data_IF_107443445075
#
_entry.id   IF_107443445075
#
_cell.length_a   1.000
_cell.length_b   1.000
_cell.length_c   1.000
_cell.angle_alpha   90.00
_cell.angle_beta   90.00
_cell.angle_gamma   90.00
#
_symmetry.space_group_name_H-M   'P 1'
#
loop_
_entity.id
_entity.type
_entity.pdbx_description
1 polymer ?
#
# COMPACT_ATOMS: atom_id res chain seq x y z
N UNK A 1 -16.58 -9.96 20.32
CA UNK A 1 -16.16 -9.12 19.71
C UNK A 1 -17.59 -8.14 18.74
N UNK A 2 -18.38 -7.94 19.38
CA UNK A 2 -19.92 -8.02 18.88
C UNK A 2 -19.81 -6.19 18.46
N UNK A 3 -19.19 -5.32 19.03
CA UNK A 3 -19.83 -4.05 18.96
C UNK A 3 -18.61 -2.96 18.26
N UNK A 4 -17.51 -3.60 17.41
CA UNK A 4 -16.86 -2.41 16.51
C UNK A 4 -17.04 -1.52 16.07
N UNK A 5 -17.01 -0.36 16.54
CA UNK A 5 -17.61 0.93 16.19
C UNK A 5 -17.16 0.95 14.23
N UNK A 6 -15.86 0.93 14.17
CA UNK A 6 -15.44 0.57 12.67
C UNK A 6 -16.47 -0.45 11.69
N UNK A 7 -15.88 -1.26 12.34
CA UNK A 7 -16.78 -2.57 11.61
C UNK A 7 -18.39 -1.75 11.09
N UNK A 8 -18.91 -1.33 12.42
CA UNK A 8 -20.66 -1.02 12.34
C UNK A 8 -20.55 0.41 11.05
N UNK A 9 -19.86 1.25 11.46
CA UNK A 9 -20.00 2.50 10.52
C UNK A 9 -19.61 1.81 9.05
N UNK A 10 -18.76 0.72 8.93
CA UNK A 10 -18.38 0.83 7.38
C UNK A 10 -19.53 -0.19 6.92
N UNK A 11 -20.36 -1.24 8.29
CA UNK A 11 -21.59 -2.23 7.20
C UNK A 11 -22.82 -0.76 6.74
N UNK A 12 -22.74 0.22 7.62
CA UNK A 12 -23.93 1.05 7.84
C UNK A 12 -23.75 2.27 6.86
N UNK A 13 -22.75 2.49 6.36
CA UNK A 13 -22.12 3.25 4.78
C UNK A 13 -22.16 1.94 3.64
N UNK A 14 -22.16 0.69 3.43
CA UNK A 14 -22.24 -0.10 2.81
C UNK A 14 -23.51 -0.46 2.28
N UNK A 15 -24.37 -0.60 3.41
CA UNK A 15 -25.82 -0.33 3.24
C UNK A 15 -26.66 0.90 2.61
N UNK A 16 -25.84 1.93 3.15
CA UNK A 16 -26.21 3.25 2.51
C UNK A 16 -25.80 3.75 0.51
N UNK A 17 -24.02 3.09 0.28
CA UNK A 17 -24.06 3.31 -0.87
C UNK A 17 -24.71 2.33 -1.80
N UNK A 18 -25.32 0.80 -1.03
CA UNK A 18 -26.11 0.37 -2.37
C UNK A 18 -27.59 0.76 -2.41
N UNK A 19 -28.09 1.70 -1.97
CA UNK A 19 -28.99 2.13 -1.87
C UNK A 19 -29.19 3.64 -2.76
N UNK A 20 -28.03 4.10 -3.20
CA UNK A 20 -27.78 4.83 -4.44
C UNK A 20 -28.02 4.68 -5.92
N UNK A 21 -28.24 5.44 -6.54
CA UNK A 21 -28.73 5.56 -7.82
C UNK A 21 -27.35 5.02 -8.75
N UNK A 22 -28.45 4.53 -10.22
CA UNK A 22 -27.32 3.93 -10.82
C UNK A 22 -26.43 2.62 -10.54
N UNK A 23 -25.25 2.71 -11.29
CA UNK A 23 -24.18 2.18 -11.49
C UNK A 23 -23.15 2.60 -10.67
N UNK A 24 -22.69 1.52 -9.25
CA UNK A 24 -21.54 1.92 -8.51
C UNK A 24 -19.93 2.65 -9.79
N UNK A 25 -19.80 3.84 -8.76
CA UNK A 25 -18.83 4.84 -9.02
C UNK A 25 -17.71 5.21 -8.31
N UNK A 26 -16.74 5.87 -8.71
CA UNK A 26 -15.72 6.07 -7.70
C UNK A 26 -16.87 7.61 -6.96
N UNK A 27 -17.66 8.32 -7.74
CA UNK A 27 -18.43 9.23 -7.23
C UNK A 27 -19.46 8.94 -5.79
N UNK A 28 -20.09 7.62 -6.30
CA UNK A 28 -21.37 7.29 -5.61
C UNK A 28 -20.29 6.40 -3.89
N UNK A 29 -18.77 6.01 -3.77
CA UNK A 29 -17.99 5.76 -2.79
C UNK A 29 -17.39 7.62 -1.94
N UNK A 30 -17.50 8.33 -3.10
CA UNK A 30 -16.66 9.41 -2.31
C UNK A 30 -17.28 10.16 -1.19
N UNK A 31 -18.97 10.03 -0.94
CA UNK A 31 -19.72 9.95 0.10
C UNK A 31 -19.63 9.17 1.28
N UNK A 32 -18.84 8.26 0.90
CA UNK A 32 -18.84 7.03 2.19
C UNK A 32 -17.63 7.48 3.02
N UNK A 33 -17.60 8.17 4.01
CA UNK A 33 -16.20 8.80 4.57
C UNK A 33 -15.33 7.39 5.13
N UNK A 34 -16.06 6.65 5.97
CA UNK A 34 -15.27 5.57 6.40
C UNK A 34 -14.65 4.42 5.64
N UNK A 35 -15.39 4.43 4.48
CA UNK A 35 -15.19 3.67 3.20
C UNK A 35 -13.54 4.14 2.63
N UNK A 36 -14.13 5.11 2.27
CA UNK A 36 -12.96 6.15 1.29
C UNK A 36 -11.66 6.53 2.72
N UNK A 37 -11.78 6.77 3.72
CA UNK A 37 -10.74 6.63 4.50
C UNK A 37 -9.86 5.24 4.88
N UNK A 38 -10.95 4.11 5.18
CA UNK A 38 -10.21 2.79 5.59
C UNK A 38 -9.97 1.76 4.36
N UNK A 39 -10.20 1.90 3.08
CA UNK A 39 -10.40 1.02 2.23
C UNK A 39 -9.57 1.96 0.81
N UNK A 40 -9.11 3.36 0.76
CA UNK A 40 -9.09 4.70 0.10
C UNK A 40 -8.02 5.27 0.27
N UNK A 41 -7.73 5.26 1.94
CA UNK A 41 -6.64 6.18 2.38
C UNK A 41 -7.23 7.47 2.28
N UNK A 42 -8.51 8.13 1.94
CA UNK A 42 -8.51 9.38 1.48
C UNK A 42 -9.00 9.87 0.05
N UNK A 43 -8.78 8.82 -0.90
CA UNK A 43 -9.42 8.81 -2.49
C UNK A 43 -10.31 7.84 -2.29
N UNK A 44 -11.16 8.11 -3.10
CA UNK A 44 -11.97 7.88 -3.58
C UNK A 44 -12.10 6.49 -5.17
N UNK A 45 -11.29 6.83 -5.45
CA UNK A 45 -10.97 6.47 -6.85
C UNK A 45 -10.15 5.15 -6.12
N UNK A 46 -9.24 5.14 -4.90
CA UNK A 46 -9.13 3.89 -4.64
C UNK A 46 -9.48 3.02 -3.79
N UNK A 47 -10.89 3.49 -3.02
CA UNK A 47 -12.04 2.74 -2.56
C UNK A 47 -12.59 1.86 -3.50
N UNK A 48 -13.15 2.82 -4.33
CA UNK A 48 -13.62 2.18 -5.70
C UNK A 48 -13.03 0.47 -6.52
N UNK A 49 -11.48 1.40 -6.67
CA UNK A 49 -10.57 0.09 -7.31
C UNK A 49 -10.58 -1.11 -6.52
N UNK A 50 -10.14 -0.69 -4.64
CA UNK A 50 -10.25 -1.65 -3.96
C UNK A 50 -11.40 -2.43 -3.79
N UNK A 51 -12.36 -1.83 -3.69
CA UNK A 51 -13.76 -2.28 -3.61
C UNK A 51 -14.04 -3.22 -5.68
N UNK A 52 -13.84 -3.07 -6.52
CA UNK A 52 -13.47 -3.90 -7.57
C UNK A 52 -12.90 -4.87 -7.68
N UNK A 53 -11.94 -5.05 -6.62
CA UNK A 53 -10.93 -6.11 -7.12
C UNK A 53 -10.87 -6.91 -5.14
N UNK A 54 -11.87 -6.59 -4.70
CA UNK A 54 -12.53 -7.82 -3.75
C UNK A 54 -14.14 -8.40 -4.59
N UNK A 55 -14.37 -7.64 -5.57
CA UNK A 55 -15.40 -8.74 -6.74
C UNK A 55 -14.59 -9.91 -6.98
N UNK A 56 -13.16 -9.80 -7.63
CA UNK A 56 -12.45 -10.45 -8.12
C UNK A 56 -12.30 -11.98 -7.29
N UNK A 57 -12.12 -11.38 -5.85
CA UNK A 57 -11.33 -12.55 -4.90
C UNK A 57 -12.70 -13.25 -4.65
N UNK A 58 -13.16 -12.28 -3.37
CA UNK A 58 -14.61 -13.10 -2.93
C UNK A 58 -16.04 -13.00 -3.49
N UNK A 59 -15.89 -12.20 -4.44
CA UNK A 59 -17.68 -12.68 -5.45
C UNK A 59 -17.16 -14.02 -6.62
N UNK A 60 -16.78 -14.94 -6.06
CA UNK A 60 -16.18 -16.66 -7.10
C UNK A 60 -17.33 -17.12 -7.07
N UNK A 61 -18.52 -17.56 -5.89
CA UNK A 61 -20.02 -18.12 -5.60
C UNK A 61 -20.51 -17.23 -6.26
N UNK A 62 -21.30 -17.59 -7.31
CA UNK A 62 -22.25 -16.57 -8.03
C UNK A 62 -23.69 -16.48 -7.32
N UNK A 63 -23.47 -17.34 -5.96
CA UNK A 63 -24.67 -16.89 -4.93
C UNK A 63 -24.08 -17.13 -3.89
N UNK A 64 -23.10 -16.62 -3.86
CA UNK A 64 -22.34 -15.68 -2.61
C UNK A 64 -23.14 -14.50 -1.97
N UNK A 65 -23.25 -14.36 -0.55
CA UNK A 65 -23.39 -12.97 -0.07
C UNK A 65 -22.60 -12.04 -0.52
N UNK A 66 -21.64 -11.70 -0.49
CA UNK A 66 -20.81 -10.85 -0.78
C UNK A 66 -20.85 -10.25 -2.77
N UNK A 67 -21.59 -11.32 -3.27
CA UNK A 67 -21.62 -11.17 -4.57
C UNK A 67 -23.62 -10.52 -4.72
N UNK A 68 -24.04 -10.91 -4.56
CA UNK A 68 -25.00 -10.58 -3.75
C UNK A 68 -25.47 -9.15 -3.39
N UNK A 69 -24.50 -8.73 -2.95
CA UNK A 69 -24.40 -7.15 -2.53
C UNK A 69 -23.62 -6.03 -3.61
N UNK A 70 -22.62 -7.15 -4.06
CA UNK A 70 -22.02 -5.71 -5.22
C UNK A 70 -22.76 -6.27 -6.70
N UNK A 71 -23.83 -6.95 -6.46
CA UNK A 71 -24.66 -6.79 -7.83
C UNK A 71 -25.73 -5.78 -7.35
N UNK A 72 -26.43 -6.18 -5.87
CA UNK A 72 -27.42 -5.04 -5.90
C UNK A 72 -26.69 -4.11 -5.57
N UNK A 73 -25.64 -3.47 -5.53
CA UNK A 73 -24.95 -2.38 -5.35
C UNK A 73 -24.88 -1.50 -6.68
N UNK A 74 -25.46 -1.88 -7.76
CA UNK A 74 -25.16 -1.72 -8.93
C UNK A 74 -23.79 -2.00 -10.00
N UNK A 75 -23.39 -3.03 -9.70
CA UNK A 75 -21.98 -4.08 -10.23
C UNK A 75 -22.83 -5.06 -11.19
N UNK A 76 -22.68 -4.64 -12.70
CA UNK A 76 -22.73 -5.35 -13.60
C UNK A 76 -24.29 -5.63 -13.69
N UNK A 77 -25.13 -5.85 -12.79
CA UNK A 77 -26.90 -5.72 -12.80
C UNK A 77 -27.38 -4.35 -13.17
N UNK A 78 -28.30 -3.81 -14.02
CA UNK A 78 -29.40 -2.87 -14.49
C UNK A 78 -29.76 -2.67 -13.19
N UNK A 79 -30.11 -1.44 -13.38
CA UNK A 79 -31.08 -0.52 -12.69
C UNK A 79 -31.11 0.53 -11.17
N UNK A 80 -31.69 1.50 -11.63
CA UNK A 80 -31.54 2.95 -11.33
C UNK A 80 -31.29 2.48 -9.79
N UNK A 81 -32.76 2.20 -9.37
CA UNK A 81 -33.04 2.00 -7.73
C UNK A 81 -32.67 0.66 -7.31
N UNK A 82 -32.10 0.46 -5.63
CA UNK A 82 -32.12 -0.60 -5.16
C UNK A 82 -33.23 -1.79 -5.26
N UNK A 83 -34.57 -1.33 -5.40
CA UNK A 83 -35.63 -2.25 -5.81
C UNK A 83 -35.64 -2.99 -7.27
N UNK A 84 -35.30 -1.97 -8.09
CA UNK A 84 -34.76 -2.37 -9.62
C UNK A 84 -34.31 -3.82 -9.46
N UNK A 85 -32.35 -3.26 -8.94
CA UNK A 85 -31.33 -4.36 -8.79
C UNK A 85 -31.68 -5.13 -8.08
N UNK A 86 -32.54 -5.44 -6.81
CA UNK A 86 -33.24 -6.18 -5.94
C UNK A 86 -33.60 -7.28 -7.22
N UNK A 87 -35.08 -6.83 -7.92
CA UNK A 87 -35.94 -7.48 -8.91
C UNK A 87 -35.03 -8.27 -9.89
N UNK A 88 -33.85 -7.47 -10.76
CA UNK A 88 -32.58 -7.72 -11.61
C UNK A 88 -31.70 -9.23 -10.91
N UNK A 89 -31.30 -8.98 -9.60
CA UNK A 89 -31.26 -10.14 -8.79
C UNK A 89 -31.75 -10.96 -8.63
N UNK A 90 -32.46 -11.06 -8.16
CA UNK A 90 -33.89 -12.05 -7.57
C UNK A 90 -34.32 -12.76 -9.26
N UNK A 91 -34.99 -12.04 -10.46
CA UNK A 91 -34.40 -12.77 -11.91
C UNK A 91 -33.39 -13.79 -12.32
N UNK A 92 -31.91 -13.18 -12.08
CA UNK A 92 -30.87 -13.94 -12.33
C UNK A 92 -30.88 -15.24 -11.69
N UNK A 93 -31.00 -14.79 -10.15
CA UNK A 93 -30.41 -16.29 -9.36
C UNK A 93 -32.02 -17.07 -8.86
N UNK A 94 -32.95 -16.66 -9.38
CA UNK A 94 -33.90 -17.72 -8.66
C UNK A 94 -34.37 -17.78 -7.69
N UNK A 95 -34.35 -16.19 -7.03
CA UNK A 95 -35.11 -16.16 -5.84
C UNK A 95 -35.88 -15.01 -5.38
N UNK A 96 -36.52 -14.71 -4.37
CA UNK A 96 -37.71 -13.70 -4.27
C UNK A 96 -36.56 -12.69 -3.97
N UNK A 97 -37.08 -11.08 -4.19
CA UNK A 97 -36.33 -9.82 -3.77
C UNK A 97 -36.00 -9.60 -2.55
N UNK A 98 -36.60 -10.80 -1.37
CA UNK A 98 -36.46 -10.14 0.35
C UNK A 98 -35.14 -11.16 0.14
N UNK A 99 -35.25 -12.52 -0.26
CA UNK A 99 -34.09 -13.18 -0.24
C UNK A 99 -33.02 -12.61 -0.87
N UNK A 100 -32.92 -12.14 -1.94
CA UNK A 100 -32.27 -10.92 -2.37
C UNK A 100 -31.25 -9.87 -1.65
N UNK A 101 -32.32 -9.58 -0.83
CA UNK A 101 -31.84 -8.03 -0.12
C UNK A 101 -31.26 -8.68 1.18
N UNK A 102 -31.78 -10.10 2.09
CA UNK A 102 -31.15 -10.58 3.53
C UNK A 102 -29.66 -11.18 2.42
N UNK A 103 -29.44 -11.60 1.38
CA UNK A 103 -28.01 -12.02 0.90
C UNK A 103 -27.28 -10.98 0.77
N UNK A 104 -27.91 -9.60 0.17
CA UNK A 104 -27.20 -8.51 0.30
C UNK A 104 -26.57 -8.23 1.49
N UNK A 105 -27.50 -8.00 2.64
CA UNK A 105 -27.11 -7.52 3.45
C UNK A 105 -26.08 -8.32 4.69
N UNK A 106 -26.33 -9.79 4.36
CA UNK A 106 -25.20 -10.49 4.99
C UNK A 106 -23.59 -9.96 3.98
N UNK A 107 -23.52 -10.14 2.90
CA UNK A 107 -22.76 -9.47 1.78
C UNK A 107 -22.33 -8.19 3.07
N UNK A 108 -23.04 -7.05 3.32
CA UNK A 108 -21.97 -6.12 3.46
C UNK A 108 -21.88 -6.34 4.91
N UNK A 109 -22.01 -7.12 5.98
CA UNK A 109 -21.45 -7.46 6.78
C UNK A 109 -20.24 -8.07 6.91
N UNK A 110 -20.34 -9.28 5.89
CA UNK A 110 -18.87 -9.78 5.57
C UNK A 110 -18.33 -9.22 4.85
N UNK A 111 -18.23 -8.25 4.15
CA UNK A 111 -17.41 -6.59 3.24
C UNK A 111 -16.98 -6.07 4.47
N UNK A 112 -17.75 -5.70 5.60
CA UNK A 112 -17.18 -4.65 6.67
C UNK A 112 -16.85 -5.28 7.52
N UNK A 113 -16.67 -6.77 7.93
CA UNK A 113 -15.46 -7.77 8.32
C UNK A 113 -14.10 -7.60 7.31
N UNK A 114 -14.08 -7.80 6.41
CA UNK A 114 -13.12 -8.09 5.40
C UNK A 114 -12.55 -6.71 5.44
N UNK A 115 -13.23 -5.69 5.17
CA UNK A 115 -12.43 -4.49 5.17
C UNK A 115 -11.52 -3.64 6.36
N UNK A 116 -12.50 -4.16 7.46
CA UNK A 116 -12.17 -3.66 8.67
C UNK A 116 -10.42 -4.89 9.14
N UNK A 117 -10.42 -6.67 8.86
CA UNK A 117 -9.49 -7.06 9.10
C UNK A 117 -8.54 -7.22 8.08
N UNK A 118 -9.30 -7.51 6.92
CA UNK A 118 -8.28 -8.35 5.62
C UNK A 118 -7.50 -7.47 4.71
N UNK A 119 -8.00 -6.11 4.68
CA UNK A 119 -7.14 -4.57 3.63
C UNK A 119 -6.19 -4.35 3.87
N UNK A 120 -5.60 -4.62 5.58
CA UNK A 120 -4.32 -4.12 5.86
C UNK A 120 -3.16 -5.12 5.24
N UNK A 121 -4.26 -6.27 5.16
CA UNK A 121 -3.06 -7.63 5.17
C UNK A 121 -2.71 -8.08 3.51
N UNK A 122 -3.49 -7.36 2.83
CA UNK A 122 -3.85 -7.61 1.28
C UNK A 122 -3.35 -6.49 0.45
N UNK A 123 -2.13 -5.57 1.12
CA UNK A 123 -2.09 -4.82 0.04
C UNK A 123 -0.70 -5.14 -0.08
N UNK A 124 -0.35 -4.50 -1.50
CA UNK A 124 1.49 -4.90 -2.11
C UNK A 124 1.94 -4.20 -0.73
N UNK A 125 3.48 -4.43 -0.83
CA UNK A 125 4.68 -4.25 0.24
C UNK A 125 5.77 -4.45 -0.64
N UNK A 126 6.11 -2.86 -0.12
CA UNK A 126 7.23 -2.26 -1.04
C UNK A 126 8.24 -2.02 0.36
N UNK A 127 9.91 -2.96 0.08
CA UNK A 127 10.40 -2.51 0.90
C UNK A 127 12.04 -1.95 0.09
N UNK A 128 11.96 -0.69 0.87
CA UNK A 128 13.32 0.59 -0.01
C UNK A 128 14.44 0.24 1.08
N UNK A 129 15.79 -0.81 0.61
CA UNK A 129 16.80 -0.90 1.65
C UNK A 129 17.92 0.40 1.32
N UNK A 130 18.74 1.06 2.18
CA UNK A 130 19.15 2.10 2.10
C UNK A 130 21.24 1.41 2.67
N UNK A 131 21.81 1.16 1.35
CA UNK A 131 23.58 0.33 2.11
C UNK A 131 24.26 1.94 1.94
N UNK A 132 25.11 1.71 2.82
CA UNK A 132 26.60 2.98 3.01
C UNK A 132 27.39 2.21 2.68
N UNK A 133 28.58 2.26 1.59
CA UNK A 133 29.59 1.97 1.24
C UNK A 133 30.61 3.07 1.49
N UNK A 134 31.11 3.30 2.26
CA UNK A 134 31.84 4.65 1.75
C UNK A 134 31.27 6.03 1.83
N UNK A 135 31.38 7.25 0.57
CA UNK A 135 30.42 7.62 -0.19
C UNK A 135 29.50 7.15 -1.19
N UNK A 136 30.00 6.47 -1.27
CA UNK A 136 28.50 5.85 -2.43
C UNK A 136 27.44 5.07 -1.28
N UNK A 137 26.19 5.29 -1.86
CA UNK A 137 24.61 4.80 -1.56
C UNK A 137 24.57 3.44 -2.68
N UNK A 138 23.97 2.47 -2.40
CA UNK A 138 23.41 1.41 -2.84
C UNK A 138 21.77 1.48 -2.05
N UNK A 139 20.99 1.03 -3.59
CA UNK A 139 19.64 1.06 -3.04
C UNK A 139 18.71 -0.34 -3.51
N UNK A 140 18.26 -0.74 -3.03
CA UNK A 140 17.18 -1.74 -3.16
C UNK A 140 15.77 -1.85 -2.99
N UNK A 141 15.05 -2.18 -3.98
CA UNK A 141 14.03 -1.88 -4.19
C UNK A 141 13.01 -3.02 -4.10
N UNK A 142 12.62 -3.69 -3.43
CA UNK A 142 11.48 -4.87 -3.35
C UNK A 142 10.04 -4.56 -3.55
N UNK A 143 9.43 -5.23 -4.21
CA UNK A 143 7.92 -4.98 -4.35
C UNK A 143 7.19 -6.46 -4.36
N UNK A 144 6.33 -6.74 -3.48
CA UNK A 144 5.19 -7.68 -2.73
C UNK A 144 3.40 -7.40 -3.14
N UNK A 145 3.40 -8.77 -4.45
CA UNK A 145 1.97 -8.05 -4.93
C UNK A 145 1.49 -9.23 -4.77
N UNK A 146 0.15 -9.14 -5.07
CA UNK A 146 -0.98 -10.65 -4.96
C UNK A 146 -0.52 -11.16 -6.17
N UNK A 147 -0.56 -12.41 -6.75
CA UNK A 147 -0.49 -13.01 -7.47
C UNK A 147 -1.43 -12.73 -9.11
N UNK A 148 -2.60 -12.34 -8.38
CA UNK A 148 -4.13 -11.80 -9.27
C UNK A 148 -4.18 -10.51 -9.77
N UNK A 149 -3.26 -9.82 -9.07
CA UNK A 149 -3.33 -8.43 -9.20
C UNK A 149 -2.63 -7.84 -10.54
N UNK A 150 -3.01 -6.96 -11.08
CA UNK A 150 -2.55 -6.21 -12.42
C UNK A 150 -1.81 -4.92 -11.94
N UNK A 151 -0.47 -5.27 -12.18
CA UNK A 151 0.42 -4.20 -12.46
C UNK A 151 1.11 -3.36 -13.57
N UNK A 152 1.65 -2.54 -13.18
CA UNK A 152 2.35 -1.32 -13.94
C UNK A 152 3.67 -0.96 -12.71
N UNK A 153 4.60 -1.33 -13.53
CA UNK A 153 6.28 -0.51 -13.17
C UNK A 153 5.94 0.88 -12.40
N UNK A 154 6.61 1.13 -11.15
CA UNK A 154 6.83 2.38 -10.91
C UNK A 154 8.10 3.06 -11.56
N UNK A 155 7.60 4.39 -11.52
CA UNK A 155 8.97 5.30 -12.11
C UNK A 155 9.68 5.41 -10.84
N UNK A 156 11.10 5.57 -10.56
CA UNK A 156 11.96 5.69 -9.80
C UNK A 156 12.82 6.85 -10.20
N UNK A 157 13.16 7.84 -9.19
CA UNK A 157 13.89 9.10 -9.23
C UNK A 157 15.22 9.13 -8.30
N UNK A 158 16.30 9.13 -8.50
CA UNK A 158 17.37 9.23 -7.73
C UNK A 158 18.32 10.74 -7.81
N UNK A 159 18.04 11.67 -6.45
CA UNK A 159 18.45 13.25 -6.89
C UNK A 159 17.87 13.65 -7.61
N UNK A 160 16.44 13.73 -7.64
CA UNK A 160 15.27 14.53 -9.08
C UNK A 160 15.52 13.67 -10.32
N UNK A 161 16.74 12.82 -10.63
CA UNK A 161 16.70 11.82 -11.68
C UNK A 161 16.24 10.83 -12.12
N UNK A 162 15.36 10.83 -13.13
CA UNK A 162 14.65 10.13 -13.53
C UNK A 162 15.50 8.80 -13.98
N UNK A 163 15.44 7.14 -13.40
CA UNK A 163 15.83 6.28 -13.74
C UNK A 163 15.20 5.63 -14.54
N UNK A 164 15.87 5.41 -15.93
CA UNK A 164 15.16 4.27 -17.00
C UNK A 164 15.98 3.21 -16.82
N UNK A 165 15.24 2.13 -17.64
CA UNK A 165 15.58 0.69 -18.00
C UNK A 165 15.20 -0.21 -16.91
N UNK A 166 14.10 0.18 -15.42
CA UNK A 166 14.24 -0.73 -14.59
C UNK A 166 13.02 -1.61 -14.77
N UNK A 167 13.04 -2.76 -14.75
CA UNK A 167 11.94 -4.25 -15.41
C UNK A 167 10.97 -4.50 -13.93
N UNK A 168 11.37 -4.44 -13.15
CA UNK A 168 10.71 -4.67 -12.19
C UNK A 168 9.80 -6.16 -12.61
N UNK A 169 10.52 -7.50 -12.67
CA UNK A 169 9.90 -8.34 -13.20
C UNK A 169 9.30 -9.59 -12.02
N UNK A 170 8.03 -9.41 -12.00
CA UNK A 170 7.40 -10.13 -11.11
C UNK A 170 7.76 -11.84 -11.20
N UNK A 171 8.43 -12.42 -9.77
CA UNK A 171 8.67 -13.75 -9.86
C UNK A 171 8.10 -14.52 -8.71
N UNK A 172 7.62 -15.46 -8.75
CA UNK A 172 6.81 -16.40 -7.74
C UNK A 172 8.43 -16.65 -6.92
N UNK A 173 7.66 -16.37 -5.49
CA UNK A 173 8.78 -16.74 -4.60
C UNK A 173 8.96 -17.85 -3.65
N UNK A 174 8.46 -18.66 -4.26
CA UNK A 174 7.95 -20.34 -3.15
C UNK A 174 8.19 -19.50 -1.94
N UNK A 175 8.01 -18.83 -1.59
CA UNK A 175 7.40 -18.54 0.11
C UNK A 175 5.95 -18.88 0.75
N UNK A 176 5.95 -19.10 1.63
CA UNK A 176 4.26 -19.38 2.24
C UNK A 176 3.33 -18.22 2.06
N UNK A 177 4.39 -16.87 1.96
CA UNK A 177 2.99 -15.91 2.01
C UNK A 177 2.38 -15.76 0.79
N UNK A 178 2.61 -16.46 -0.46
CA UNK A 178 1.46 -16.68 -1.95
C UNK A 178 2.05 -15.39 -2.54
N UNK A 179 3.51 -14.18 -1.69
CA UNK A 179 3.38 -13.06 -2.78
C UNK A 179 3.89 -13.59 -3.86
N UNK A 180 4.48 -12.66 -5.06
CA UNK A 180 4.92 -12.29 -6.21
C UNK A 180 5.82 -11.37 -5.58
N UNK A 181 7.24 -11.38 -6.36
CA UNK A 181 8.05 -10.51 -6.05
C UNK A 181 8.84 -10.11 -6.81
N UNK A 182 9.30 -8.53 -7.10
CA UNK A 182 10.39 -7.96 -8.02
C UNK A 182 11.08 -7.46 -7.28
N UNK A 183 12.70 -7.68 -7.22
CA UNK A 183 13.67 -6.56 -6.59
C UNK A 183 14.09 -5.51 -7.93
N UNK A 184 14.98 -4.80 -7.63
CA UNK A 184 15.73 -4.01 -8.56
C UNK A 184 16.73 -3.96 -7.51
N UNK A 185 18.17 -3.57 -7.95
CA UNK A 185 19.01 -3.02 -7.49
C UNK A 185 20.07 -1.99 -7.95
N UNK A 186 20.04 -0.60 -7.28
CA UNK A 186 20.30 0.26 -7.57
C UNK A 186 21.62 0.60 -7.34
N UNK A 187 22.98 0.88 -8.17
CA UNK A 187 23.91 0.77 -7.63
C UNK A 187 24.90 2.21 -7.52
N UNK A 188 25.92 2.63 -6.77
CA UNK A 188 26.94 3.39 -7.09
C UNK A 188 26.56 4.65 -7.13
N UNK A 189 25.62 5.37 -6.37
CA UNK A 189 25.01 6.85 -6.33
C UNK A 189 25.84 7.74 -5.14
N UNK A 190 26.92 8.44 -5.42
CA UNK A 190 27.03 9.13 -4.27
C UNK A 190 26.58 9.92 -3.29
N UNK A 191 26.38 10.15 -2.03
CA UNK A 191 26.43 11.04 -0.79
C UNK A 191 26.88 12.50 -1.34
N UNK A 192 25.68 13.66 -1.79
CA UNK A 192 25.41 14.68 -2.14
C UNK A 192 25.80 15.58 -0.77
N UNK A 193 26.72 15.67 -0.39
CA UNK A 193 27.24 16.14 1.16
C UNK A 193 26.61 17.66 1.19
N UNK A 194 26.89 18.52 0.41
CA UNK A 194 26.70 19.98 0.04
C UNK A 194 25.06 20.28 -0.09
N UNK A 195 24.21 19.40 -0.08
CA UNK A 195 22.68 18.77 0.21
C UNK A 195 22.20 18.94 1.43
N UNK A 196 20.63 19.37 1.27
CA UNK A 196 20.09 19.36 2.26
C UNK A 196 19.40 18.06 2.66
N UNK A 197 19.59 17.30 1.36
CA UNK A 197 18.85 15.49 1.25
C UNK A 197 20.44 15.36 0.55
N UNK A 198 21.27 14.52 1.42
CA UNK A 198 22.57 14.01 1.27
C UNK A 198 22.31 12.82 -0.06
N UNK A 199 21.43 11.94 0.43
CA UNK A 199 20.81 11.06 -0.69
C UNK A 199 19.17 11.13 -0.90
N UNK A 200 18.46 11.34 -2.17
CA UNK A 200 17.13 11.16 -2.09
C UNK A 200 16.54 9.91 -3.38
N UNK A 201 16.01 9.35 -2.75
CA UNK A 201 15.06 8.55 -3.98
C UNK A 201 13.58 8.47 -3.46
N UNK A 202 12.97 8.58 -5.20
CA UNK A 202 11.40 8.45 -5.36
C UNK A 202 11.16 7.22 -5.75
N UNK A 203 10.12 7.08 -5.57
CA UNK A 203 9.49 5.76 -6.23
C UNK A 203 7.93 6.17 -6.15
N UNK A 204 7.76 5.78 -7.68
CA UNK A 204 6.21 6.43 -7.82
C UNK A 204 5.50 5.47 -7.97
N UNK A 205 4.15 5.28 -7.50
CA UNK A 205 3.58 3.83 -7.74
C UNK A 205 2.45 4.07 -8.57
N UNK A 206 2.36 3.25 -9.41
CA UNK A 206 1.26 3.48 -10.96
C UNK A 206 -0.05 2.42 -10.94
N UNK A 207 -0.12 2.46 -9.48
CA UNK A 207 -1.34 1.66 -9.50
C UNK A 207 -2.48 2.56 -8.08
N UNK A 208 -3.42 1.67 -8.21
CA UNK A 208 -4.37 2.27 -7.79
C UNK A 208 -4.47 1.70 -5.95
N UNK A 209 -3.76 0.87 -5.44
CA UNK A 209 -4.01 0.35 -4.97
C UNK A 209 -2.35 0.62 -4.01
N UNK A 210 -1.96 1.30 -2.80
CA UNK A 210 -0.73 2.26 -2.67
C UNK A 210 -0.36 0.86 -1.69
N UNK A 211 1.05 0.78 -1.82
CA UNK A 211 2.05 -0.06 -0.83
C UNK A 211 2.19 -0.08 0.67
N UNK A 212 2.07 -0.65 1.46
CA UNK A 212 2.65 -0.54 2.54
C UNK A 212 4.22 -0.60 2.86
N UNK A 213 5.21 0.12 3.04
CA UNK A 213 6.29 0.95 2.66
C UNK A 213 7.37 0.47 3.86
N UNK A 214 8.16 -0.51 3.62
CA UNK A 214 9.08 -0.50 4.93
C UNK A 214 10.57 -0.41 4.53
N UNK A 215 11.16 0.62 5.10
CA UNK A 215 12.04 0.80 5.03
C UNK A 215 13.54 0.53 6.15
N UNK A 216 14.22 -0.13 5.50
CA UNK A 216 15.71 -0.81 5.90
C UNK A 216 17.23 -0.05 5.74
N UNK A 217 17.48 0.79 6.63
CA UNK A 217 18.81 1.34 6.04
C UNK A 217 20.19 0.72 7.17
N UNK A 218 21.35 0.84 6.43
CA UNK A 218 22.71 0.38 6.74
C UNK A 218 23.86 1.37 6.65
N UNK A 219 24.19 2.20 7.34
CA UNK A 219 24.36 3.50 7.30
C UNK A 219 26.16 3.61 7.82
N UNK A 220 27.07 3.66 7.23
CA UNK A 220 28.84 3.63 7.40
C UNK A 220 28.40 4.79 8.46
N UNK A 221 28.31 5.84 8.12
CA UNK A 221 28.50 6.81 9.09
C UNK A 221 26.95 7.47 10.28
N UNK A 222 27.24 7.41 10.97
CA UNK A 222 26.50 7.37 12.44
C UNK A 222 26.07 8.57 12.57
N UNK A 223 26.27 9.89 11.79
CA UNK A 223 25.57 10.80 12.08
C UNK A 223 24.87 10.92 11.21
N UNK A 224 24.51 10.18 9.89
CA UNK A 224 23.01 9.98 8.83
C UNK A 224 22.05 9.64 9.48
N UNK A 225 20.74 10.00 9.06
CA UNK A 225 19.34 9.55 9.12
C UNK A 225 18.80 9.39 8.05
N UNK A 226 18.27 8.31 8.33
CA UNK A 226 17.10 7.45 6.86
C UNK A 226 15.86 8.12 7.71
N UNK A 227 14.90 8.76 6.53
CA UNK A 227 13.67 8.98 6.81
C UNK A 227 13.12 8.52 5.49
N UNK A 228 11.85 7.75 5.57
CA UNK A 228 10.42 7.75 4.91
C UNK A 228 9.50 8.33 5.08
N UNK A 229 9.33 8.62 4.01
CA UNK A 229 7.66 9.42 3.84
C UNK A 229 6.98 9.03 2.52
N UNK A 230 5.85 8.70 2.78
CA UNK A 230 4.51 8.40 1.88
C UNK A 230 3.59 9.54 1.59
N UNK A 231 3.92 10.17 0.34
CA UNK A 231 3.08 11.13 -0.24
C UNK A 231 1.65 11.07 -0.50
N UNK A 232 0.98 11.85 -0.34
CA UNK A 232 -0.75 11.67 -1.03
C UNK A 232 -0.32 11.35 -3.09
N UNK A 233 0.13 11.47 -3.54
CA UNK A 233 0.55 11.53 -4.99
C UNK A 233 1.43 10.30 -5.38
N UNK A 234 0.97 9.37 -4.74
CA UNK A 234 1.23 7.95 -5.05
C UNK A 234 2.61 7.72 -5.02
N UNK A 235 3.52 9.00 -5.11
CA UNK A 235 4.61 9.30 -4.52
C UNK A 235 5.54 8.61 -2.80
N UNK A 236 6.45 7.88 -3.01
CA UNK A 236 6.99 7.60 -1.66
C UNK A 236 8.86 7.98 -2.04
N UNK A 237 9.10 8.46 -0.77
CA UNK A 237 10.24 9.38 -0.63
C UNK A 237 11.29 8.89 0.26
N UNK A 238 12.43 8.36 0.48
CA UNK A 238 13.08 8.08 1.13
C UNK A 238 14.43 8.64 1.41
N UNK A 239 15.19 9.54 2.39
CA UNK A 239 15.96 10.26 2.32
C UNK A 239 16.71 9.82 2.89
N UNK A 240 18.77 10.32 2.84
CA UNK A 240 19.29 10.12 3.37
C UNK A 240 20.05 11.74 4.00
N UNK A 241 19.97 12.47 5.42
CA UNK A 241 20.36 13.22 5.50
C UNK A 241 20.64 13.32 6.88
N UNK A 242 21.73 14.77 7.26
CA UNK A 242 22.73 15.18 8.42
C UNK A 242 21.66 14.64 9.48
N UNK A 243 21.99 13.78 10.96
CA UNK A 243 21.02 13.65 11.67
C UNK A 243 20.94 15.18 12.32
N UNK A 244 19.56 15.88 12.80
CA UNK A 244 19.69 16.84 13.42
C UNK A 244 19.70 17.32 15.20
N UNK A 245 20.67 16.13 15.43
CA UNK A 245 21.40 16.35 16.99
C UNK A 245 22.63 15.93 17.35
N UNK A 246 23.17 16.56 16.27
CA UNK A 246 24.87 17.18 16.23
C UNK A 246 24.80 18.10 15.63
N UNK A 247 25.24 19.78 16.65
CA UNK A 247 25.83 20.43 16.13
C UNK A 247 27.04 20.07 16.51
N UNK A 248 27.37 19.13 15.89
CA UNK A 248 28.73 18.13 15.66
C UNK A 248 29.62 19.61 14.67
N UNK A 249 30.38 20.66 15.51
CA UNK A 249 31.83 21.27 14.76
C UNK A 249 32.29 19.46 14.03
N UNK A 250 32.72 20.13 12.99
CA UNK A 250 33.25 18.60 12.04
C UNK A 250 34.45 18.97 12.63
N UNK A 251 35.15 17.33 12.83
CA UNK A 251 36.44 17.76 13.18
C UNK A 251 37.12 18.20 12.24
N UNK A 252 38.19 19.32 12.46
CA UNK A 252 39.13 19.47 10.92
C UNK A 252 39.67 18.45 10.44
N UNK A 253 40.30 18.33 9.14
CA UNK A 253 40.49 17.87 8.35
C UNK A 253 42.63 17.64 8.66
N UNK A 254 42.66 17.04 9.77
CA UNK A 254 44.08 16.83 10.43
C UNK A 254 44.22 16.11 11.30
N UNK A 255 43.46 15.79 12.34
CA UNK A 255 43.60 14.70 13.27
C UNK A 255 43.94 13.73 12.68
N UNK A 256 44.78 13.15 12.70
CA UNK A 256 45.32 11.39 13.17
C UNK A 256 45.21 10.68 13.70
N UNK A 257 44.19 9.79 12.89
CA UNK A 257 43.42 8.42 14.03
C UNK A 257 44.97 7.98 14.90
N UNK A 258 44.14 8.15 15.94
CA UNK A 258 45.02 7.71 16.98
C UNK A 258 44.92 6.82 17.63
N UNK A 259 45.39 5.30 17.31
CA UNK A 259 44.99 3.75 17.35
C UNK A 259 44.77 3.65 18.45
N UNK A 260 44.02 3.12 19.16
CA UNK A 260 44.37 2.26 20.68
C UNK A 260 45.19 1.62 20.91
N UNK A 261 46.27 2.18 21.67
CA UNK A 261 47.43 1.09 21.84
C UNK A 261 46.36 0.76 23.23
N UNK A 262 46.54 -0.47 23.06
CA UNK A 262 46.02 -1.29 23.97
C UNK A 262 47.63 -1.51 24.79
N UNK A 263 47.79 -0.85 26.05
CA UNK A 263 48.26 -0.98 27.23
C UNK A 263 47.82 -1.77 28.18
N UNK A 264 48.03 -2.84 28.55
CA UNK A 264 47.88 -3.72 30.07
C UNK A 264 47.75 -4.76 29.64
N UNK A 265 49.36 -5.78 29.71
CA UNK A 265 49.94 -6.79 30.20
C UNK A 265 50.25 -6.94 31.59
N UNK A 266 49.99 -6.93 32.45
CA UNK A 266 51.03 -7.90 33.53
C UNK A 266 50.60 -8.21 34.52
N UNK A 267 51.19 -9.55 34.95
CA UNK A 267 50.91 -10.41 35.66
C UNK A 267 50.89 -9.63 37.75
N UNK A 268 50.04 -9.96 38.27
CA UNK A 268 50.14 -10.73 39.99
C UNK A 268 49.38 -11.06 40.37
#
# INVERSE_FOLDING_TARGET
MKNDPTRLRLRDELRQLRRGNGNLSADRIAVSEELVNVIGMGSAEQAYATFIDMLKRYAIEPEGDIRAYLETCGVGLDGDTLNERLDAYAAVHFVDPRTALRRSDRGADKLATIFRDEILFNRPWGNIVLYQFGDLVNVSIALHIDPHAEYKPPVVWINDAELEGLAFEFKDTGAPTGYRRALEHIDGHELRRDKQWLFKIDVNWRMPVWPQWVLGAQLADNRLVVKLQTQRNFMTEATISWGGAVEATMPAVGESFRSFTTNGGGDQ
#
